data_IF_631993343462
#
_entry.id   IF_631993343462
#
_cell.length_a   1.000
_cell.length_b   1.000
_cell.length_c   1.000
_cell.angle_alpha   90.00
_cell.angle_beta   90.00
_cell.angle_gamma   90.00
#
_symmetry.space_group_name_H-M   'P 1'
#
loop_
_entity.id
_entity.type
_entity.pdbx_description
1 polymer ?
#
# COMPACT_ATOMS: atom_id res chain seq x y z
N UNK A 1 -9.76 6.86 -14.54
CA UNK A 1 -8.87 6.66 -13.30
C UNK A 1 -9.48 6.08 -12.08
N UNK A 2 -8.73 5.63 -11.27
CA UNK A 2 -9.42 5.54 -10.14
C UNK A 2 -8.80 6.47 -8.71
N UNK A 3 -9.43 7.11 -8.37
CA UNK A 3 -9.38 7.73 -7.18
C UNK A 3 -9.74 7.48 -5.80
N UNK A 4 -8.00 7.38 -4.91
CA UNK A 4 -8.52 7.00 -3.57
C UNK A 4 -7.79 8.02 -2.65
N UNK A 5 -7.97 7.88 -1.84
CA UNK A 5 -7.70 8.08 -0.16
C UNK A 5 -6.66 7.38 0.67
N UNK A 6 -5.50 8.47 0.95
CA UNK A 6 -4.56 7.88 2.24
C UNK A 6 -5.08 8.31 3.68
N UNK A 7 -5.53 7.00 4.09
CA UNK A 7 -5.89 7.37 5.41
C UNK A 7 -4.91 7.99 6.66
N UNK A 8 -5.41 9.24 6.87
CA UNK A 8 -4.81 10.31 7.90
C UNK A 8 -3.92 9.26 9.20
N UNK A 9 -3.05 8.45 9.00
CA UNK A 9 -3.02 7.85 10.10
C UNK A 9 -2.07 8.19 11.31
N UNK A 10 -1.45 9.69 11.23
CA UNK A 10 -0.30 10.38 12.30
C UNK A 10 -1.21 11.22 12.58
N UNK A 11 -2.62 11.84 11.82
CA UNK A 11 -3.38 12.79 12.50
C UNK A 11 -4.88 12.30 12.76
N UNK A 12 -4.82 11.15 12.34
CA UNK A 12 -6.85 11.23 12.81
C UNK A 12 -6.96 10.99 14.29
N UNK A 13 -5.99 10.93 15.01
CA UNK A 13 -6.20 10.43 16.33
C UNK A 13 -6.56 8.92 16.56
N UNK A 14 -6.90 8.75 18.20
CA UNK A 14 -7.39 7.06 18.25
C UNK A 14 -8.99 6.84 18.56
N UNK A 15 -9.94 7.93 17.82
CA UNK A 15 -11.07 8.02 18.31
C UNK A 15 -11.84 6.93 17.19
N UNK A 16 -12.09 5.98 18.04
CA UNK A 16 -13.05 5.30 16.34
C UNK A 16 -13.99 5.56 15.88
N UNK A 17 -14.85 6.42 16.48
CA UNK A 17 -16.21 7.60 15.54
C UNK A 17 -15.42 8.34 14.95
N UNK A 18 -14.47 8.85 14.59
CA UNK A 18 -13.32 9.73 13.94
C UNK A 18 -13.06 8.95 13.17
N UNK A 19 -12.15 7.63 12.67
CA UNK A 19 -12.13 6.47 11.97
C UNK A 19 -12.96 6.05 10.80
N UNK A 20 -14.27 5.72 12.00
CA UNK A 20 -15.45 5.11 10.86
C UNK A 20 -15.73 6.64 10.38
N UNK A 21 -16.16 7.43 10.68
CA UNK A 21 -16.46 8.59 9.89
C UNK A 21 -15.68 9.27 8.47
N UNK A 22 -14.18 9.06 9.01
CA UNK A 22 -13.54 9.67 7.39
C UNK A 22 -13.60 8.14 6.39
N UNK A 23 -13.82 6.95 6.99
CA UNK A 23 -13.69 5.87 5.94
C UNK A 23 -15.29 5.71 5.14
N UNK A 24 -16.88 6.22 5.87
CA UNK A 24 -17.87 6.79 5.35
C UNK A 24 -17.62 7.64 4.70
N UNK A 25 -17.12 8.44 4.76
CA UNK A 25 -16.56 9.90 4.12
C UNK A 25 -16.19 9.53 2.68
N UNK A 26 -15.31 9.16 3.04
CA UNK A 26 -14.46 8.62 1.57
C UNK A 26 -15.43 7.46 0.53
N UNK A 27 -16.25 6.68 1.06
CA UNK A 27 -16.83 6.09 0.50
C UNK A 27 -18.00 6.71 -0.29
N UNK A 28 -18.61 7.91 0.74
CA UNK A 28 -19.89 8.44 0.40
C UNK A 28 -19.40 9.08 -0.62
N UNK A 29 -18.33 9.91 -0.80
CA UNK A 29 -17.56 10.98 -1.80
C UNK A 29 -17.15 10.24 -2.90
N UNK A 30 -17.49 8.80 -2.75
CA UNK A 30 -17.47 7.97 -4.16
C UNK A 30 -15.98 7.61 -4.66
N UNK A 31 -14.56 7.75 -3.82
CA UNK A 31 -13.40 7.15 -3.71
C UNK A 31 -13.36 5.83 -3.92
N UNK A 32 -12.32 5.23 -4.91
CA UNK A 32 -12.43 3.92 -4.67
C UNK A 32 -12.00 2.95 -4.07
N UNK A 33 -10.68 3.30 -3.42
CA UNK A 33 -9.94 2.73 -1.91
C UNK A 33 -9.44 3.77 -0.99
N UNK A 34 -9.42 2.89 -0.02
CA UNK A 34 -8.56 3.50 1.07
C UNK A 34 -6.89 3.16 1.10
N UNK A 35 -5.73 3.85 1.14
CA UNK A 35 -4.87 3.38 1.43
C UNK A 35 -4.00 3.53 2.54
N UNK A 36 -3.89 2.51 3.67
CA UNK A 36 -3.46 2.74 4.72
C UNK A 36 -1.66 2.25 4.74
N UNK A 37 -1.27 3.12 5.48
CA UNK A 37 0.31 2.85 5.43
C UNK A 37 0.47 1.43 6.73
N UNK A 38 2.05 0.87 6.78
CA UNK A 38 2.22 -0.01 8.01
C UNK A 38 3.21 0.93 8.86
N UNK A 39 3.46 0.78 9.86
CA UNK A 39 4.34 0.83 10.79
C UNK A 39 4.16 -0.04 12.02
N UNK A 40 4.81 -0.81 12.59
CA UNK A 40 4.47 -1.70 14.12
C UNK A 40 4.94 -0.83 15.06
N UNK A 41 6.46 -0.26 15.04
CA UNK A 41 7.42 0.77 15.80
C UNK A 41 7.93 1.28 15.13
N UNK A 42 7.45 2.98 16.39
CA UNK A 42 8.61 3.87 15.64
C UNK A 42 10.00 4.20 16.47
N UNK A 43 10.61 4.28 15.88
CA UNK A 43 12.15 4.67 16.24
C UNK A 43 12.69 6.08 16.95
N UNK A 44 13.51 6.28 17.89
CA UNK A 44 13.91 7.24 18.33
C UNK A 44 15.03 7.46 17.72
N UNK A 45 15.63 8.72 16.81
CA UNK A 45 16.38 8.60 15.85
C UNK A 45 18.04 8.63 16.98
N UNK A 46 18.61 7.59 16.46
CA UNK A 46 20.13 7.48 17.17
C UNK A 46 20.77 8.10 16.45
N UNK A 47 21.65 9.01 16.35
CA UNK A 47 22.81 9.94 15.25
C UNK A 47 22.39 9.69 14.17
N UNK A 48 22.90 10.75 13.48
CA UNK A 48 23.05 11.41 12.17
C UNK A 48 21.38 11.39 11.86
N UNK A 49 21.27 11.33 10.40
CA UNK A 49 19.81 12.07 10.00
C UNK A 49 18.51 11.19 9.62
N UNK A 50 18.08 11.21 10.63
CA UNK A 50 16.63 10.41 10.68
C UNK A 50 15.32 10.49 9.94
N UNK A 51 15.72 9.14 8.83
CA UNK A 51 14.59 10.22 7.49
C UNK A 51 13.27 10.04 7.39
N UNK A 52 12.64 9.25 8.78
CA UNK A 52 11.58 8.72 8.19
C UNK A 52 10.39 9.14 10.12
N UNK A 53 9.65 8.36 10.10
CA UNK A 53 8.42 8.27 11.25
C UNK A 53 9.16 7.80 12.15
N UNK A 54 9.12 8.67 13.57
CA UNK A 54 9.56 8.43 15.05
C UNK A 54 8.75 7.54 15.82
N UNK A 55 8.94 7.08 17.01
CA UNK A 55 8.13 7.03 17.96
C UNK A 55 6.76 7.92 18.03
N UNK A 56 7.26 9.24 18.23
CA UNK A 56 6.17 10.20 18.31
C UNK A 56 4.86 10.23 17.02
N UNK A 57 5.41 9.49 16.52
CA UNK A 57 4.44 9.37 15.08
C UNK A 57 3.56 8.42 15.53
N UNK A 58 2.24 8.57 15.39
CA UNK A 58 0.83 7.72 15.63
C UNK A 58 0.55 6.63 14.10
N UNK A 59 0.72 5.45 14.73
CA UNK A 59 -0.02 4.26 13.38
C UNK A 59 -0.79 3.58 14.02
N UNK A 60 -1.66 3.24 13.30
CA UNK A 60 -2.48 2.50 14.04
C UNK A 60 -1.85 1.28 13.31
N UNK A 61 -2.29 -0.22 13.86
CA UNK A 61 -2.05 -1.97 13.29
C UNK A 61 -2.38 -2.09 12.19
N UNK A 62 -2.15 -1.53 10.78
CA UNK A 62 -2.65 -1.70 9.70
C UNK A 62 -3.92 -2.88 9.39
N UNK A 63 -3.61 -4.13 9.84
CA UNK A 63 -4.52 -5.44 9.34
C UNK A 63 -5.50 -5.05 10.39
N UNK A 64 -5.23 -4.60 11.63
CA UNK A 64 -6.26 -4.36 12.55
C UNK A 64 -7.30 -3.55 12.52
N UNK A 65 -6.45 -2.27 11.87
CA UNK A 65 -7.39 -1.49 10.94
C UNK A 65 -8.14 -1.81 9.95
N UNK A 66 -8.09 -2.00 8.97
CA UNK A 66 -8.49 -2.35 7.80
C UNK A 66 -9.55 -3.73 8.10
N UNK A 67 -9.74 -4.34 9.00
CA UNK A 67 -10.65 -4.98 9.86
C UNK A 67 -11.87 -4.36 10.10
N UNK A 68 -11.87 -3.12 11.05
CA UNK A 68 -12.21 -2.49 11.82
C UNK A 68 -13.16 -1.37 10.19
N UNK A 69 -12.19 -1.38 9.37
CA UNK A 69 -12.73 -0.25 8.31
C UNK A 69 -13.80 -1.30 7.49
N UNK A 70 -13.74 -2.53 7.38
CA UNK A 70 -14.20 -3.61 6.18
C UNK A 70 -15.53 -3.71 6.88
N UNK A 71 -15.89 -3.71 8.34
CA UNK A 71 -16.91 -3.53 9.06
C UNK A 71 -17.59 -2.05 9.00
N UNK A 72 -17.25 -1.14 8.66
CA UNK A 72 -17.67 0.42 8.84
C UNK A 72 -18.20 0.58 7.04
N UNK A 73 -17.61 0.18 6.53
CA UNK A 73 -17.57 0.65 4.84
C UNK A 73 -18.53 -0.79 3.90
N UNK A 74 -19.13 -0.74 2.93
CA UNK A 74 -19.60 -1.65 1.85
C UNK A 74 -19.41 -1.57 0.84
N UNK A 75 -18.41 -1.17 -0.02
CA UNK A 75 -18.22 -0.69 -1.47
C UNK A 75 -16.62 -0.60 -1.24
N UNK A 76 -16.06 0.85 -0.59
CA UNK A 76 -14.55 1.06 -1.44
C UNK A 76 -13.37 -0.26 -1.11
N UNK A 77 -12.99 -0.09 -1.54
CA UNK A 77 -11.62 -1.07 -1.60
C UNK A 77 -10.62 -0.50 -0.36
N UNK A 78 -10.68 -1.44 0.26
CA UNK A 78 -9.21 -1.56 1.90
C UNK A 78 -7.80 -1.77 0.80
N UNK A 79 -7.33 -1.03 1.06
CA UNK A 79 -5.39 -1.32 0.19
C UNK A 79 -4.20 -0.73 1.59
N UNK A 80 -3.42 -1.94 2.00
CA UNK A 80 -2.06 -1.66 2.01
C UNK A 80 -1.01 -0.61 1.12
N UNK A 81 -0.85 0.49 2.08
CA UNK A 81 0.18 1.20 1.19
C UNK A 81 1.59 1.50 1.75
N UNK A 82 2.25 0.68 1.98
CA UNK A 82 2.14 -0.66 2.20
C UNK A 82 2.71 -1.21 3.29
N UNK A 83 1.83 -2.31 3.43
CA UNK A 83 2.69 -3.90 4.50
C UNK A 83 3.92 -3.92 4.13
N UNK A 84 4.54 -3.48 5.25
CA UNK A 84 6.30 -4.36 5.18
C UNK A 84 6.22 -5.82 5.37
N UNK A 85 6.28 -6.46 4.47
CA UNK A 85 5.79 -7.91 4.72
C UNK A 85 7.23 -8.85 5.29
N UNK A 86 8.20 -8.68 5.04
CA UNK A 86 9.12 -9.65 5.48
C UNK A 86 9.40 -9.09 6.84
N UNK A 87 8.97 -8.42 8.00
CA UNK A 87 8.95 -8.05 9.02
C UNK A 87 7.83 -9.07 9.95
N UNK A 88 6.70 -9.85 8.94
CA UNK A 88 5.83 -10.93 9.53
C UNK A 88 6.00 -11.82 8.97
N UNK A 89 5.33 -12.83 10.19
CA UNK A 89 4.99 -13.77 9.41
C UNK A 89 4.42 -14.46 8.57
N UNK A 90 4.83 -15.49 7.86
CA UNK A 90 3.53 -14.79 6.32
C UNK A 90 2.53 -15.94 6.36
N UNK A 91 2.07 -16.71 7.56
CA UNK A 91 1.37 -18.12 7.64
C UNK A 91 0.22 -17.24 8.38
N UNK A 92 0.52 -16.49 8.88
CA UNK A 92 -0.40 -15.57 9.80
C UNK A 92 -0.89 -14.20 8.98
N UNK A 93 0.23 -13.52 8.47
CA UNK A 93 -0.30 -12.36 7.38
C UNK A 93 -1.58 -13.22 6.49
N UNK A 94 -1.41 -14.43 5.88
CA UNK A 94 -1.59 -15.11 4.84
C UNK A 94 -3.43 -15.38 5.51
N UNK A 95 -3.05 -15.60 6.85
CA UNK A 95 -4.74 -15.77 7.67
C UNK A 95 -5.52 -14.47 7.73
N UNK A 96 -4.71 -13.63 8.10
CA UNK A 96 -5.47 -12.47 8.54
C UNK A 96 -5.66 -11.52 7.50
N UNK A 97 -5.53 -11.39 6.27
CA UNK A 97 -5.82 -10.78 5.12
C UNK A 97 -6.48 -11.81 4.36
N UNK A 98 -6.79 -12.75 4.55
CA UNK A 98 -8.08 -14.51 3.86
C UNK A 98 -9.04 -13.34 4.67
N UNK A 99 -9.09 -13.15 6.25
CA UNK A 99 -10.42 -13.10 6.86
C UNK A 99 -10.71 -11.38 6.90
N UNK A 100 -9.59 -10.90 6.54
CA UNK A 100 -10.00 -9.54 5.98
C UNK A 100 -10.86 -9.12 4.63
N UNK A 101 -10.15 -10.44 3.46
CA UNK A 101 -10.88 -10.29 2.56
C UNK A 101 -12.66 -10.75 2.17
N UNK A 102 -12.59 -11.74 3.54
CA UNK A 102 -13.86 -12.38 3.64
C UNK A 102 -14.74 -11.05 4.57
N UNK A 103 -14.43 -10.63 4.76
CA UNK A 103 -14.95 -9.41 5.93
C UNK A 103 -15.45 -8.44 5.24
N UNK A 104 -15.13 -8.04 4.54
CA UNK A 104 -14.94 -7.00 3.45
C UNK A 104 -16.02 -6.96 2.14
N UNK A 105 -15.78 -8.90 2.28
CA UNK A 105 -16.75 -9.17 0.80
C UNK A 105 -15.76 -9.14 -0.32
N UNK A 106 -13.99 -9.18 -0.34
CA UNK A 106 -13.67 -9.41 -1.67
C UNK A 106 -13.16 -8.11 -1.96
N UNK A 107 -12.88 -7.37 -1.05
CA UNK A 107 -12.28 -5.61 -1.34
C UNK A 107 -10.97 -5.51 -0.87
N UNK A 108 -10.43 -6.69 0.03
CA UNK A 108 -9.13 -6.00 -0.13
C UNK A 108 -8.33 -5.92 -1.42
N UNK A 109 -6.73 -5.28 -0.91
CA UNK A 109 -6.08 -5.08 -2.43
C UNK A 109 -4.60 -5.43 -1.30
N UNK A 110 -3.75 -6.17 -1.58
CA UNK A 110 -2.34 -6.69 -0.54
C UNK A 110 -1.16 -5.35 -1.02
N UNK A 111 -1.02 -4.45 -1.22
CA UNK A 111 0.16 -3.72 -1.03
C UNK A 111 1.19 -4.18 -0.51
N UNK A 112 2.48 -4.64 -0.35
CA UNK A 112 3.66 -4.63 0.55
C UNK A 112 4.77 -4.31 -0.22
N UNK A 113 5.58 -4.02 0.90
CA UNK A 113 7.20 -3.60 0.68
C UNK A 113 7.86 -4.39 1.43
N UNK A 114 8.88 -4.05 1.47
CA UNK A 114 10.63 -4.62 2.00
C UNK A 114 10.64 -3.40 3.35
N UNK A 115 10.53 -2.01 3.65
CA UNK A 115 10.61 -1.51 4.48
C UNK A 115 11.98 -0.61 4.54
N UNK A 116 12.18 0.46 5.42
CA UNK A 116 13.51 0.90 5.47
C UNK A 116 13.96 1.11 6.71
N UNK A 117 13.03 0.60 7.84
CA UNK A 117 13.11 0.60 9.12
C UNK A 117 13.64 -0.15 10.01
N UNK A 118 15.02 -0.40 9.88
CA UNK A 118 15.80 -1.63 10.33
C UNK A 118 15.94 -1.82 11.95
N UNK A 119 15.35 -0.86 12.49
CA UNK A 119 15.31 -0.77 14.15
C UNK A 119 13.62 -1.91 14.20
N UNK A 120 12.67 -1.49 13.46
CA UNK A 120 11.38 -2.49 13.51
C UNK A 120 11.84 -3.87 13.46
N UNK A 121 13.00 -4.15 12.27
CA UNK A 121 13.25 -5.32 11.96
C UNK A 121 13.91 -6.17 13.39
N UNK A 122 14.78 -5.75 13.82
CA UNK A 122 15.81 -5.75 15.02
C UNK A 122 13.96 -6.36 16.41
N UNK A 123 13.43 -5.49 16.38
CA UNK A 123 12.66 -5.92 17.45
C UNK A 123 11.41 -7.21 17.29
N UNK A 124 11.17 -7.03 15.65
CA UNK A 124 10.39 -8.07 15.26
C UNK A 124 10.70 -9.48 14.99
N UNK A 125 12.19 -9.31 15.39
CA UNK A 125 13.20 -10.30 15.14
C UNK A 125 13.39 -11.09 14.06
N UNK A 126 13.80 -10.09 12.95
CA UNK A 126 13.63 -10.28 11.27
C UNK A 126 15.46 -9.77 10.67
N UNK A 127 15.30 -10.87 9.91
CA UNK A 127 16.72 -9.76 9.47
C UNK A 127 16.48 -8.82 8.41
N UNK A 128 16.94 -7.27 8.61
CA UNK A 128 16.68 -6.76 7.81
C UNK A 128 17.86 -6.78 6.28
N UNK A 129 18.82 -7.85 6.05
CA UNK A 129 19.93 -7.71 5.17
C UNK A 129 19.18 -8.65 4.17
N UNK A 130 18.38 -9.76 4.82
CA UNK A 130 17.69 -10.68 4.02
C UNK A 130 15.67 -10.27 3.23
N UNK A 131 15.58 -9.02 3.29
CA UNK A 131 14.08 -8.99 2.91
C UNK A 131 14.02 -8.27 1.77
N UNK A 132 14.75 -8.37 1.33
CA UNK A 132 14.34 -8.32 -0.34
C UNK A 132 14.26 -9.82 -1.07
N UNK A 133 15.25 -10.76 -0.69
CA UNK A 133 15.23 -12.05 -0.95
C UNK A 133 13.93 -12.98 -0.67
N UNK A 134 13.82 -12.78 1.24
CA UNK A 134 12.74 -13.69 1.65
C UNK A 134 11.03 -13.15 1.06
N UNK A 135 10.77 -11.65 1.04
CA UNK A 135 9.65 -11.43 0.05
C UNK A 135 8.92 -12.04 -0.61
N UNK A 136 10.29 -12.42 -1.59
CA UNK A 136 9.55 -13.23 -3.14
C UNK A 136 9.00 -14.62 -2.71
N UNK A 137 10.13 -15.42 -1.71
CA UNK A 137 9.52 -16.65 -1.43
C UNK A 137 8.02 -16.45 -0.10
N UNK A 138 8.17 -15.38 0.37
CA UNK A 138 6.95 -15.07 0.83
C UNK A 138 5.54 -14.77 0.06
N UNK A 139 5.56 -13.98 -1.44
CA UNK A 139 4.13 -13.83 -2.04
C UNK A 139 4.16 -15.43 -2.96
N UNK A 140 5.07 -16.24 -3.08
CA UNK A 140 4.91 -17.76 -3.20
C UNK A 140 3.90 -18.40 -2.23
N UNK A 141 4.22 -18.51 -1.07
CA UNK A 141 3.56 -18.87 0.09
C UNK A 141 2.30 -18.28 0.01
N UNK A 142 2.26 -17.04 0.24
CA UNK A 142 0.56 -16.67 0.30
C UNK A 142 -0.38 -16.83 -0.76
N UNK A 143 -0.08 -17.13 -2.09
CA UNK A 143 -0.53 -17.70 -3.20
C UNK A 143 -1.10 -18.73 -2.78
N UNK A 144 -0.40 -19.50 -2.75
CA UNK A 144 -0.38 -21.38 -2.09
C UNK A 144 -1.33 -21.11 -1.34
N UNK A 145 -1.38 -20.49 -0.14
CA UNK A 145 -1.95 -20.67 1.18
C UNK A 145 -3.61 -19.78 0.46
N UNK A 146 -3.60 -18.76 -0.15
CA UNK A 146 -4.99 -18.72 -0.68
C UNK A 146 -5.76 -19.42 -1.52
N UNK A 147 -5.02 -20.09 -2.29
CA UNK A 147 -5.62 -20.71 -3.61
C UNK A 147 -5.78 -22.53 -3.23
N UNK A 148 -5.13 -22.85 -2.28
CA UNK A 148 -5.29 -23.87 -1.69
C UNK A 148 -6.00 -24.00 -0.80
N UNK A 149 -6.30 -25.65 -0.62
CA UNK A 149 -7.01 -26.28 0.59
C UNK A 149 -5.78 -26.77 1.82
N UNK A 150 -4.86 -27.11 0.93
CA UNK A 150 -3.69 -28.20 1.46
C UNK A 150 -2.51 -27.90 0.50
N UNK A 151 -1.39 -27.01 1.40
CA UNK A 151 -0.43 -27.01 0.77
C UNK A 151 1.21 -27.42 1.46
N UNK A 152 1.64 -28.23 0.93
CA UNK A 152 3.35 -28.20 1.03
C UNK A 152 3.87 -27.49 0.48
N UNK A 153 5.14 -26.69 1.09
CA UNK A 153 6.29 -25.80 0.51
C UNK A 153 7.60 -26.01 1.51
N UNK A 154 8.04 -26.55 0.68
CA UNK A 154 9.36 -26.64 1.19
C UNK A 154 10.40 -25.52 0.20
N UNK A 155 11.03 -24.29 1.30
CA UNK A 155 11.50 -23.47 0.48
C UNK A 155 12.96 -22.78 1.57
N UNK A 156 13.72 -21.92 1.83
CA UNK A 156 14.96 -21.38 2.12
C UNK A 156 13.86 -20.73 4.02
N UNK A 157 12.92 -20.28 3.63
CA UNK A 157 12.32 -19.42 4.47
C UNK A 157 11.32 -19.68 5.28
N UNK A 158 10.98 -20.76 4.75
CA UNK A 158 9.90 -21.09 5.35
C UNK A 158 9.24 -22.71 4.88
N UNK A 159 8.55 -23.59 5.83
CA UNK A 159 7.81 -25.28 5.62
C UNK A 159 7.06 -24.86 6.14
N UNK A 160 6.74 -25.19 4.96
CA UNK A 160 4.57 -25.76 5.20
C UNK A 160 4.62 -27.43 5.09
N UNK A 161 3.77 -28.50 5.69
CA UNK A 161 3.98 -29.44 5.40
C UNK A 161 2.40 -30.34 5.93
N UNK A 162 1.55 -30.19 4.55
CA UNK A 162 0.47 -30.36 5.13
C UNK A 162 -0.77 -29.99 6.00
N UNK A 163 -0.86 -28.47 5.44
CA UNK A 163 -1.15 -27.55 6.39
C UNK A 163 -2.10 -26.33 5.27
N UNK A 164 -2.90 -25.81 5.51
CA UNK A 164 -3.98 -25.25 5.10
C UNK A 164 -4.66 -24.02 6.15
N UNK A 165 -4.93 -22.91 4.89
CA UNK A 165 -5.85 -21.92 5.41
C UNK A 165 -7.70 -22.62 5.51
N UNK A 166 -8.26 -22.46 6.81
CA UNK A 166 -9.86 -22.45 6.59
C UNK A 166 -10.07 -21.34 7.58
N UNK A 167 -11.05 -20.44 6.89
CA UNK A 167 -11.39 -20.63 5.39
C UNK A 167 -10.56 -19.82 4.75
N UNK A 168 -11.17 -20.11 3.18
CA UNK A 168 -9.93 -19.25 2.21
C UNK A 168 -10.47 -18.04 1.63
N UNK A 169 -9.83 -17.15 1.44
CA UNK A 169 -10.73 -15.60 1.03
C UNK A 169 -11.20 -15.73 -0.10
N UNK A 170 -12.15 -14.60 0.01
CA UNK A 170 -13.21 -14.35 -1.23
C UNK A 170 -12.42 -14.53 -2.71
N UNK A 171 -11.28 -13.29 -2.78
CA UNK A 171 -10.49 -13.33 -3.78
C UNK A 171 -8.99 -14.94 -4.14
N UNK A 172 -8.94 -15.50 -5.29
CA UNK A 172 -8.00 -16.34 -4.84
C UNK A 172 -7.24 -16.29 -6.54
N UNK A 173 -6.23 -15.70 -6.51
CA UNK A 173 -5.58 -14.83 -4.74
C UNK A 173 -5.83 -13.46 -4.82
N UNK A 174 -5.51 -13.30 -3.37
CA UNK A 174 -5.95 -11.77 -3.14
C UNK A 174 -4.79 -10.84 -4.15
N UNK A 175 -5.38 -9.64 -4.49
CA UNK A 175 -4.38 -9.03 -5.39
C UNK A 175 -2.82 -8.55 -4.90
N UNK A 176 -1.84 -8.38 -5.14
CA UNK A 176 -0.31 -8.01 -4.53
C UNK A 176 -0.17 -6.81 -5.35
N UNK A 177 -0.21 -5.63 -4.83
CA UNK A 177 0.73 -4.81 -5.22
C UNK A 177 2.10 -4.43 -4.53
N UNK A 178 2.92 -3.73 -5.20
CA UNK A 178 4.17 -3.98 -4.82
C UNK A 178 4.87 -2.20 -4.79
N UNK A 179 4.87 -1.67 -3.51
CA UNK A 179 5.93 -0.54 -3.60
C UNK A 179 7.03 -0.46 -3.58
N UNK A 180 7.65 0.83 -4.28
CA UNK A 180 9.33 0.97 -4.27
C UNK A 180 9.51 1.12 -5.79
N UNK A 181 10.97 1.35 -6.00
CA UNK A 181 11.40 2.64 -7.08
C UNK A 181 12.76 2.10 -7.73
N UNK A 182 13.76 0.69 -7.08
CA UNK A 182 14.47 0.36 -8.01
C UNK A 182 14.27 -0.84 -8.73
N UNK A 183 15.15 -0.48 -9.41
CA UNK A 183 15.40 -2.00 -10.81
C UNK A 183 15.23 -2.96 -10.17
N UNK A 184 15.51 -4.11 -9.05
CA UNK A 184 14.73 -4.69 -8.54
C UNK A 184 13.47 -5.20 -8.30
N UNK A 185 13.06 -3.79 -7.37
CA UNK A 185 11.18 -3.92 -7.34
C UNK A 185 10.64 -3.97 -8.64
N UNK A 186 11.10 -3.05 -9.33
CA UNK A 186 10.44 -3.21 -10.71
C UNK A 186 10.68 -4.34 -11.79
N UNK A 187 11.33 -5.03 -11.57
CA UNK A 187 11.57 -5.85 -12.13
C UNK A 187 10.60 -7.45 -11.35
N UNK A 188 10.79 -7.33 -9.85
CA UNK A 188 9.98 -8.29 -9.19
C UNK A 188 8.21 -7.45 -9.74
N UNK A 189 7.74 -6.64 -9.56
CA UNK A 189 6.48 -6.52 -10.14
C UNK A 189 6.40 -6.64 -11.30
N UNK A 190 7.13 -6.86 -12.52
CA UNK A 190 6.83 -7.20 -13.56
C UNK A 190 6.98 -8.51 -13.49
N UNK A 191 7.64 -9.29 -12.85
CA UNK A 191 7.48 -11.36 -12.76
C UNK A 191 6.51 -11.29 -11.48
N UNK A 192 6.15 -11.02 -10.75
CA UNK A 192 5.26 -11.42 -9.84
C UNK A 192 4.19 -10.25 -8.86
N UNK A 193 3.93 -9.14 -9.86
CA UNK A 193 3.33 -8.28 -9.32
C UNK A 193 2.02 -7.77 -9.91
N UNK A 194 0.78 -7.62 -8.59
CA UNK A 194 -0.73 -7.01 -10.12
C UNK A 194 -0.76 -5.62 -10.13
N UNK A 195 0.27 -5.22 -9.49
CA UNK A 195 0.26 -3.22 -9.06
C UNK A 195 1.52 -2.64 -8.94
N UNK A 196 1.76 -1.71 -9.26
CA UNK A 196 2.54 -0.83 -8.61
C UNK A 196 2.38 0.14 -8.05
N UNK A 197 2.71 0.64 -6.32
CA UNK A 197 2.72 1.61 -5.68
C UNK A 197 3.83 2.69 -5.57
N UNK A 198 3.77 3.60 -6.46
CA UNK A 198 4.63 4.65 -6.42
C UNK A 198 5.04 5.11 -5.31
N UNK A 199 6.27 4.80 -4.77
CA UNK A 199 6.86 5.20 -3.60
C UNK A 199 7.14 7.33 -3.48
N UNK A 200 7.34 7.76 -2.54
CA UNK A 200 7.89 9.24 -2.49
C UNK A 200 6.83 10.13 -3.01
N UNK A 201 6.56 10.70 -1.78
CA UNK A 201 6.25 12.63 -1.48
C UNK A 201 5.47 12.73 -0.45
N UNK A 202 5.66 12.41 0.92
CA UNK A 202 5.64 13.21 1.95
C UNK A 202 6.54 12.69 2.93
N UNK A 203 7.37 13.33 2.71
CA UNK A 203 8.54 13.55 3.91
C UNK A 203 9.06 11.93 3.89
N UNK A 204 9.27 11.05 3.09
CA UNK A 204 10.11 9.94 2.93
C UNK A 204 11.59 10.28 2.27
N UNK A 205 12.11 10.35 3.38
CA UNK A 205 13.51 10.45 3.45
C UNK A 205 14.27 9.58 2.24
N UNK A 206 13.09 8.94 1.25
CA UNK A 206 13.72 8.15 0.40
C UNK A 206 12.83 8.89 -0.69
N UNK A 207 12.35 10.07 -0.19
CA UNK A 207 12.25 11.46 -1.53
C UNK A 207 13.42 12.38 -2.50
N UNK A 208 14.64 12.18 -1.25
CA UNK A 208 15.80 12.01 -2.14
C UNK A 208 16.36 11.15 -2.78
N UNK A 209 15.64 10.18 -3.59
CA UNK A 209 15.84 9.83 -5.48
C UNK A 209 16.99 10.30 -5.74
N UNK A 210 17.28 10.80 -6.38
CA UNK A 210 18.53 10.84 -7.27
C UNK A 210 17.32 10.93 -8.69
N UNK A 211 16.95 12.42 -8.28
CA UNK A 211 16.17 12.64 -9.80
C UNK A 211 16.44 11.55 -10.43
N UNK A 212 15.27 10.76 -10.77
CA UNK A 212 15.54 9.54 -11.57
C UNK A 212 15.66 10.41 -13.33
N UNK A 213 16.60 10.33 -14.04
CA UNK A 213 16.23 11.11 -15.21
C UNK A 213 15.55 10.18 -16.17
N UNK A 214 14.65 11.74 -16.47
CA UNK A 214 13.13 11.22 -17.17
C UNK A 214 12.19 11.14 -16.60
N UNK A 215 12.45 11.52 -15.01
CA UNK A 215 10.89 11.20 -14.25
C UNK A 215 10.27 10.26 -14.21
N UNK A 216 8.97 10.31 -13.66
CA UNK A 216 7.98 9.39 -13.51
C UNK A 216 7.72 7.98 -14.92
N UNK A 217 7.86 9.31 -16.13
CA UNK A 217 7.93 8.48 -17.55
C UNK A 217 8.67 7.33 -17.78
N UNK A 218 10.22 7.89 -17.17
CA UNK A 218 11.20 7.16 -17.66
C UNK A 218 10.82 5.56 -16.88
N UNK A 219 10.36 6.02 -15.37
CA UNK A 219 9.70 4.87 -14.37
C UNK A 219 9.27 4.05 -15.41
N UNK A 220 7.98 4.21 -15.71
CA UNK A 220 6.72 3.45 -16.47
C UNK A 220 7.33 2.57 -17.58
N UNK A 221 8.10 3.81 -18.62
CA UNK A 221 8.72 2.65 -19.73
C UNK A 221 9.33 1.64 -19.32
N UNK A 222 10.51 1.76 -17.95
CA UNK A 222 11.31 0.75 -17.51
C UNK A 222 10.35 -0.36 -16.86
N UNK A 223 9.28 0.38 -16.42
CA UNK A 223 8.41 -1.08 -15.91
C UNK A 223 7.93 -1.59 -17.07
N UNK A 224 7.64 -1.14 -18.40
CA UNK A 224 7.02 -1.64 -19.49
C UNK A 224 7.99 -2.80 -20.30
N UNK A 225 9.19 -2.51 -19.99
CA UNK A 225 9.79 -3.13 -20.49
C UNK A 225 10.44 -4.08 -19.84
N UNK A 226 10.52 -4.23 -18.51
CA UNK A 226 10.52 -5.20 -17.69
C UNK A 226 8.97 -6.47 -17.82
N UNK A 227 8.31 -6.22 -17.95
CA UNK A 227 6.72 -6.52 -18.35
C UNK A 227 6.97 -7.72 -19.36
N UNK A 228 7.44 -7.04 -20.71
CA UNK A 228 8.05 -7.54 -22.39
C UNK A 228 8.75 -8.50 -21.42
N UNK A 229 10.05 -8.51 -21.12
CA UNK A 229 10.68 -9.09 -20.69
C UNK A 229 10.42 -10.42 -20.01
N UNK A 230 9.22 -10.04 -19.11
CA UNK A 230 8.73 -11.12 -18.24
C UNK A 230 7.69 -12.19 -19.04
N UNK A 231 7.31 -11.71 -20.29
CA UNK A 231 6.22 -12.22 -20.88
C UNK A 231 4.65 -11.70 -21.20
N UNK A 232 4.64 -10.78 -19.63
CA UNK A 232 3.49 -10.31 -19.64
C UNK A 232 3.33 -9.19 -20.73
N UNK A 233 1.38 -9.07 -20.51
CA UNK A 233 1.27 -7.62 -21.21
C UNK A 233 1.55 -6.18 -20.56
N UNK A 234 2.02 -5.22 -21.22
CA UNK A 234 2.31 -3.71 -20.32
C UNK A 234 1.27 -3.26 -19.58
N UNK A 235 -0.17 -3.44 -19.93
CA UNK A 235 -0.93 -3.02 -19.29
C UNK A 235 -1.30 -4.49 -18.36
N UNK A 236 -0.49 -5.27 -17.98
CA UNK A 236 -1.07 -6.16 -16.60
C UNK A 236 -1.64 -6.12 -15.45
N UNK A 237 -0.57 -4.82 -15.12
CA UNK A 237 -0.40 -4.43 -13.56
C UNK A 237 -0.80 -2.99 -13.47
N UNK A 238 -1.60 -2.76 -12.38
CA UNK A 238 -1.95 -1.00 -12.27
C UNK A 238 -0.84 -0.34 -11.45
N UNK A 239 -1.46 0.40 -12.14
CA UNK A 239 0.22 1.88 -11.55
C UNK A 239 -1.00 3.05 -10.83
N UNK A 240 -0.75 3.32 -9.24
CA UNK A 240 -0.53 4.09 -8.44
C UNK A 240 0.27 5.23 -7.97
N UNK A 241 0.22 6.33 -8.04
CA UNK A 241 0.53 7.00 -7.86
C UNK A 241 -0.38 8.46 -6.63
N UNK A 242 0.75 8.96 -5.85
CA UNK A 242 -0.20 9.64 -4.42
C UNK A 242 0.61 11.05 -5.03
N UNK A 243 -0.85 12.55 -4.50
CA UNK A 243 -0.68 13.34 -4.66
C UNK A 243 -0.78 14.07 -3.43
N UNK A 244 0.03 15.13 -2.83
CA UNK A 244 -0.43 15.91 -1.41
C UNK A 244 -1.27 16.85 -1.56
N UNK A 245 -2.20 17.03 -0.83
CA UNK A 245 -3.43 17.57 -0.59
C UNK A 245 -3.08 19.20 -0.07
N UNK A 246 -2.00 19.03 -0.02
CA UNK A 246 -1.15 20.51 0.40
C UNK A 246 -0.48 21.34 -1.22
N UNK A 247 -0.45 20.39 -2.16
CA UNK A 247 0.34 20.82 -3.19
C UNK A 247 -1.10 22.12 -4.36
N UNK A 248 -2.50 21.84 -3.92
CA UNK A 248 -3.29 22.42 -4.23
C UNK A 248 -4.06 22.40 -5.55
N UNK A 249 -5.28 22.68 -5.98
CA UNK A 249 -6.09 21.88 -6.88
C UNK A 249 -5.10 22.09 -8.25
N UNK A 250 -4.83 23.13 -8.69
CA UNK A 250 -3.94 23.12 -9.84
C UNK A 250 -2.66 22.10 -10.44
N UNK A 251 -2.10 21.59 -9.26
CA UNK A 251 -1.23 20.46 -8.97
C UNK A 251 -1.85 19.26 -9.31
N UNK A 252 -3.06 18.96 -8.22
CA UNK A 252 -3.87 17.79 -8.38
C UNK A 252 -4.17 17.45 -9.76
N UNK A 253 -4.64 18.46 -10.37
CA UNK A 253 -5.42 18.60 -12.19
C UNK A 253 -4.52 17.86 -12.50
N UNK A 254 -3.12 18.87 -12.63
CA UNK A 254 -1.93 18.90 -13.15
C UNK A 254 -1.45 17.15 -13.19
N UNK A 255 -1.38 16.80 -12.30
CA UNK A 255 -0.77 15.24 -11.64
C UNK A 255 -1.54 14.22 -12.07
N UNK A 256 -3.23 14.55 -12.11
CA UNK A 256 -3.85 13.86 -12.41
C UNK A 256 -4.03 13.48 -14.11
N UNK A 257 -4.22 14.49 -15.01
CA UNK A 257 -3.52 14.29 -16.41
C UNK A 257 -2.43 13.99 -17.08
N UNK A 258 -1.02 14.03 -15.99
CA UNK A 258 0.36 13.82 -16.28
C UNK A 258 0.49 12.25 -16.13
N UNK A 259 -0.54 11.73 -15.09
CA UNK A 259 -0.28 10.62 -14.49
C UNK A 259 -1.43 9.45 -15.71
N UNK A 260 -2.57 10.14 -16.11
CA UNK A 260 -3.45 9.40 -16.98
C UNK A 260 -2.97 9.04 -17.95
N UNK A 261 -1.81 10.01 -19.11
CA UNK A 261 -0.99 9.69 -19.85
C UNK A 261 -0.37 8.89 -20.01
N UNK A 262 0.84 8.77 -19.19
CA UNK A 262 1.06 7.37 -18.64
C UNK A 262 0.87 6.47 -18.15
N UNK A 263 -0.45 6.05 -18.74
CA UNK A 263 -1.27 4.92 -18.49
C UNK A 263 -1.35 4.23 -16.96
N UNK A 264 -1.71 5.35 -16.07
CA UNK A 264 -1.98 5.64 -15.03
C UNK A 264 -3.29 4.99 -14.02
N UNK A 265 -3.49 4.12 -13.59
CA UNK A 265 -4.71 3.48 -13.22
C UNK A 265 -4.97 4.02 -11.90
N UNK A 266 -4.58 4.48 -10.74
CA UNK A 266 -4.85 4.96 -9.82
C UNK A 266 -4.52 6.15 -9.26
N UNK A 267 -4.76 7.14 -8.34
CA UNK A 267 -4.13 8.26 -7.79
C UNK A 267 -5.03 8.50 -6.67
N UNK A 268 -3.95 8.82 -5.47
CA UNK A 268 -4.54 8.43 -3.96
C UNK A 268 -3.70 10.07 -3.55
N UNK A 269 -5.23 10.74 -3.26
CA UNK A 269 -4.88 12.07 -1.94
C UNK A 269 -3.85 11.74 -0.78
N UNK A 270 -3.06 12.31 -0.42
CA UNK A 270 -2.65 12.33 1.42
C UNK A 270 -2.94 13.56 2.21
N UNK A 271 -3.82 13.84 3.01
CA UNK A 271 -4.17 15.07 3.79
C UNK A 271 -3.30 15.03 4.72
N UNK A 272 -2.28 14.37 4.80
CA UNK A 272 -1.34 13.99 5.76
C UNK A 272 -0.22 15.74 5.40
N UNK A 273 0.20 16.13 6.79
CA UNK A 273 1.29 17.23 7.04
C UNK A 273 0.73 18.26 5.51
N UNK A 274 -0.73 18.54 5.55
CA UNK A 274 -1.26 19.85 5.55
C UNK A 274 -1.51 20.73 6.46
N UNK A 275 -1.43 20.36 7.55
CA UNK A 275 -1.98 21.43 8.68
C UNK A 275 -3.32 21.41 9.21
N UNK A 276 -3.96 20.37 8.75
CA UNK A 276 -4.94 19.88 9.19
C UNK A 276 -5.08 19.71 10.86
N UNK A 277 -6.03 19.96 11.48
CA UNK A 277 -5.90 19.57 13.17
C UNK A 277 -6.68 18.95 13.25
N UNK A 278 -8.04 18.67 12.87
CA UNK A 278 -9.02 17.53 13.17
C UNK A 278 -9.47 16.64 12.41
N UNK A 279 -10.13 15.46 12.40
CA UNK A 279 -10.74 14.68 11.44
C UNK A 279 -11.64 15.09 10.76
N UNK A 280 -12.52 16.44 11.29
CA UNK A 280 -13.17 16.80 10.29
C UNK A 280 -12.15 17.85 9.09
N UNK A 281 -11.73 17.69 9.39
CA UNK A 281 -10.46 18.93 8.19
C UNK A 281 -10.19 18.25 7.49
N UNK A 282 -9.81 17.10 7.54
CA UNK A 282 -9.20 15.86 6.79
C UNK A 282 -10.29 15.34 5.89
N UNK A 283 -11.56 15.01 6.19
CA UNK A 283 -12.80 14.93 5.83
C UNK A 283 -13.01 15.96 4.21
N UNK A 284 -13.13 17.53 4.82
CA UNK A 284 -13.13 18.14 4.11
C UNK A 284 -12.29 18.79 2.60
N UNK A 285 -11.06 18.00 3.56
CA UNK A 285 -9.93 18.21 2.09
C UNK A 285 -9.90 16.93 1.39
N UNK A 286 -10.55 15.56 1.41
CA UNK A 286 -10.98 14.59 0.26
C UNK A 286 -11.73 15.19 -0.38
N UNK A 287 -13.15 15.92 0.52
CA UNK A 287 -14.33 16.60 -0.26
C UNK A 287 -13.74 17.38 -1.44
N UNK A 288 -12.76 18.33 -0.91
CA UNK A 288 -12.37 19.06 -2.22
C UNK A 288 -11.83 18.76 -3.06
N UNK A 289 -11.02 17.49 -2.72
CA UNK A 289 -10.14 17.11 -4.05
C UNK A 289 -10.99 16.38 -4.58
N UNK A 290 -11.83 15.65 -4.56
CA UNK A 290 -12.81 14.76 -5.29
C UNK A 290 -13.50 15.62 -5.96
N UNK A 291 -13.99 17.09 -5.17
CA UNK A 291 -14.88 18.37 -6.49
C UNK A 291 -13.69 18.62 -7.28
N UNK A 292 -12.79 18.55 -7.22
CA UNK A 292 -11.18 19.38 -8.24
C UNK A 292 -11.01 18.26 -9.45
N UNK A 293 -11.66 17.20 -8.54
CA UNK A 293 -11.34 16.16 -9.73
C UNK A 293 -12.87 15.03 -10.38
N UNK A 294 -13.61 15.52 -10.83
CA UNK A 294 -14.82 15.10 -11.20
C UNK A 294 -14.21 13.46 -11.90
N UNK A 295 -15.47 12.52 -11.47
CA UNK A 295 -14.72 11.39 -12.47
C UNK A 295 -14.79 11.35 -13.72
N UNK A 296 -14.19 11.07 -14.71
CA UNK A 296 -14.68 10.71 -16.22
C UNK A 296 -16.09 9.88 -16.31
N UNK A 297 -16.92 10.52 -17.18
CA UNK A 297 -18.35 10.18 -17.39
C UNK A 297 -18.40 8.61 -17.70
#
# INVERSE_FOLDING_TARGET
MQLGVVFPQTEIGTDPGAIREFAQAAEALGFHHILVYDHVLGAKPRGGEWLGYTHEDMFHEVLVLLGFLAAATTRIELATGILILPQRQTALVAKQTAEIDILSGGRLRLGIGVGWNHVEYEALGESFAQRGRKIEEQIAVLRELWTKPLVTFVGRYHRIVDAGLNPLPVQRPIPIWMGGESDVVLRRIARLGDGWILGGTLRSPFARHPQVPGGYAAMVERLRRYLREAGRAEHAVGLERRVAFGAGPARWTATAEEWARLGGTHLSVATMNAGLARPADHIEAIRRFREALPCPP
#
